data_IF_080445903478
#
_entry.id   IF_080445903478
#
_cell.length_a   1.000
_cell.length_b   1.000
_cell.length_c   1.000
_cell.angle_alpha   90.00
_cell.angle_beta   90.00
_cell.angle_gamma   90.00
#
_symmetry.space_group_name_H-M   'P 1'
#
loop_
_entity.id
_entity.type
_entity.pdbx_description
1 polymer ?
#
# COMPACT_ATOMS: atom_id res chain seq x y z
N UNK A 1 -2.77 -6.45 -5.22
CA UNK A 1 -2.86 -6.63 -3.93
C UNK A 1 -4.43 -7.03 -3.05
N UNK A 2 -4.54 -8.25 -2.38
CA UNK A 2 -5.95 -7.88 -1.58
C UNK A 2 -5.99 -7.10 -0.10
N UNK A 3 -7.76 -6.25 -0.56
CA UNK A 3 -8.68 -5.60 0.45
C UNK A 3 -8.23 -6.40 1.92
N UNK A 4 -7.90 -5.90 3.04
CA UNK A 4 -7.61 -6.72 4.17
C UNK A 4 -8.97 -6.56 4.78
N UNK A 5 -9.48 -6.31 4.75
CA UNK A 5 -11.20 -5.78 5.15
C UNK A 5 -12.37 -6.79 4.08
N UNK A 6 -12.02 -6.75 3.38
CA UNK A 6 -12.83 -7.57 2.19
C UNK A 6 -12.58 -8.60 1.16
N UNK A 7 -11.19 -9.01 1.00
CA UNK A 7 -10.45 -9.83 0.77
C UNK A 7 -10.28 -9.30 -1.50
N UNK A 8 -11.09 -8.21 -1.52
CA UNK A 8 -10.91 -7.79 -3.35
C UNK A 8 -9.72 -7.50 -3.40
N UNK A 9 -9.40 -7.65 -5.16
CA UNK A 9 -8.20 -7.33 -5.53
C UNK A 9 -8.19 -6.32 -5.96
N UNK A 10 -7.38 -5.39 -5.84
CA UNK A 10 -7.19 -3.43 -6.11
C UNK A 10 -5.61 -3.70 -6.32
N UNK A 11 -5.79 -3.10 -7.56
CA UNK A 11 -4.56 -2.54 -8.36
C UNK A 11 -3.96 -1.27 -7.76
N UNK A 12 -2.95 -1.34 -7.59
CA UNK A 12 -2.08 0.07 -6.74
C UNK A 12 -0.97 0.65 -7.73
N UNK A 13 -0.75 1.54 -8.10
CA UNK A 13 0.40 2.06 -8.81
C UNK A 13 1.19 2.68 -7.88
N UNK A 14 2.19 2.29 -7.71
CA UNK A 14 3.39 2.86 -6.44
C UNK A 14 4.49 3.73 -7.47
N UNK A 15 4.44 5.12 -7.23
CA UNK A 15 6.15 5.29 -7.99
C UNK A 15 7.17 5.32 -6.46
N UNK A 16 8.28 5.06 -7.40
CA UNK A 16 9.45 4.66 -6.16
C UNK A 16 10.50 5.58 -6.05
N UNK A 17 10.38 6.59 -7.23
CA UNK A 17 11.29 8.01 -7.51
C UNK A 17 11.19 8.46 -6.05
N UNK A 18 10.62 9.04 -4.86
CA UNK A 18 10.76 9.53 -4.07
C UNK A 18 11.03 8.56 -2.74
N UNK A 19 11.64 7.64 -3.03
CA UNK A 19 12.04 6.51 -1.83
C UNK A 19 11.25 6.38 -0.70
N UNK A 20 10.81 6.50 0.29
CA UNK A 20 10.19 5.92 1.40
C UNK A 20 9.18 6.57 1.64
N UNK A 21 7.60 6.20 1.29
CA UNK A 21 6.67 6.83 1.19
C UNK A 21 5.33 6.16 1.51
N UNK A 22 4.34 6.66 2.48
CA UNK A 22 3.26 6.26 2.73
C UNK A 22 1.74 6.31 2.17
N UNK A 23 0.81 5.82 1.92
CA UNK A 23 -0.35 6.15 0.67
C UNK A 23 -1.25 5.78 1.38
N UNK A 24 -2.98 6.30 1.39
CA UNK A 24 -3.80 6.12 1.55
C UNK A 24 -4.64 5.88 0.49
N UNK A 25 -5.45 4.65 0.27
CA UNK A 25 -6.26 3.84 -0.51
C UNK A 25 -7.54 3.53 -0.03
N UNK A 26 -8.37 4.04 -1.05
CA UNK A 26 -9.54 3.57 -0.48
C UNK A 26 -10.20 2.34 -1.51
N UNK A 27 -10.43 1.28 -0.94
CA UNK A 27 -11.15 0.21 -1.73
C UNK A 27 -12.61 0.03 -2.17
N UNK A 28 -12.35 0.31 -3.91
CA UNK A 28 -13.32 0.29 -4.79
C UNK A 28 -14.49 -0.52 -4.53
N UNK A 29 -14.44 -1.25 -3.39
CA UNK A 29 -15.27 -2.90 -3.34
C UNK A 29 -15.74 -2.23 -1.58
N UNK A 30 -15.51 -2.08 -0.96
CA UNK A 30 -16.01 -1.95 0.87
C UNK A 30 -15.56 -0.44 1.52
N UNK A 31 -15.23 0.41 0.62
CA UNK A 31 -15.07 2.15 0.96
C UNK A 31 -14.15 2.04 2.19
N UNK A 32 -13.29 1.07 2.09
CA UNK A 32 -12.41 1.37 3.84
C UNK A 32 -11.04 2.02 3.12
N UNK A 33 -10.15 3.22 3.49
CA UNK A 33 -8.73 3.27 3.46
C UNK A 33 -8.30 1.78 3.93
N UNK A 34 -6.95 2.02 2.94
CA UNK A 34 -6.19 1.04 3.24
C UNK A 34 -4.52 1.59 3.36
N UNK A 35 -3.98 1.60 4.59
CA UNK A 35 -2.85 2.49 4.57
C UNK A 35 -2.14 1.92 3.81
N UNK A 36 -0.97 2.06 2.94
CA UNK A 36 0.19 1.52 2.10
C UNK A 36 1.21 1.88 2.27
N UNK A 37 2.32 1.59 3.37
CA UNK A 37 3.67 2.18 4.27
C UNK A 37 4.89 1.46 3.03
N UNK A 38 5.40 1.86 1.69
CA UNK A 38 6.63 1.67 0.90
C UNK A 38 7.53 2.07 1.20
N UNK A 39 8.49 1.17 1.41
CA UNK A 39 10.07 0.75 1.51
C UNK A 39 10.64 0.86 0.71
N UNK A 40 11.32 1.71 -0.07
CA UNK A 40 12.64 1.59 -1.02
C UNK A 40 13.87 1.40 -0.45
N UNK A 41 14.75 0.50 -0.78
CA UNK A 41 16.02 0.14 -0.35
C UNK A 41 16.91 0.15 -1.70
N UNK A 42 17.27 1.31 -2.35
CA UNK A 42 17.86 1.90 -3.23
C UNK A 42 19.29 0.99 -3.14
N UNK A 43 20.32 1.04 -2.22
CA UNK A 43 20.62 -0.39 -2.49
C UNK A 43 20.98 -1.71 -2.89
N UNK A 44 19.89 -2.29 -2.06
CA UNK A 44 19.43 -3.32 -2.39
C UNK A 44 18.22 -3.64 -4.19
N UNK A 45 18.10 -2.08 -4.78
CA UNK A 45 17.04 -2.65 -5.50
C UNK A 45 16.04 -3.23 -5.15
N UNK A 46 15.29 -2.83 -4.00
CA UNK A 46 14.57 -3.97 -3.46
C UNK A 46 12.83 -2.68 -3.04
N UNK A 47 11.71 -2.93 -3.12
CA UNK A 47 10.46 -2.15 -2.97
C UNK A 47 9.77 -3.84 -1.99
N UNK A 48 9.94 -3.36 -0.33
CA UNK A 48 8.79 -3.41 0.58
C UNK A 48 7.37 -2.47 0.81
N UNK A 49 6.61 -3.35 0.65
CA UNK A 49 5.37 -2.57 0.99
C UNK A 49 4.50 -3.63 2.00
N UNK A 50 3.93 -2.61 2.83
CA UNK A 50 3.60 -3.30 4.46
C UNK A 50 1.74 -2.16 3.95
N UNK A 51 1.00 -3.23 4.33
CA UNK A 51 -0.31 -2.89 4.45
C UNK A 51 -0.96 -2.74 5.94
N UNK A 52 -1.18 -1.99 6.08
CA UNK A 52 -1.73 -1.86 7.71
C UNK A 52 -3.22 -1.58 7.67
N UNK A 53 -4.20 -2.06 8.51
CA UNK A 53 -5.27 -2.30 8.40
C UNK A 53 -5.81 -1.21 9.93
N UNK A 54 -4.93 -0.86 10.46
CA UNK A 54 -4.97 -0.07 11.78
C UNK A 54 -5.42 1.16 11.65
N UNK A 55 -6.87 1.69 11.98
CA UNK A 55 -7.34 2.85 12.36
C UNK A 55 -7.34 3.04 13.62
N UNK A 56 -6.84 3.75 13.72
CA UNK A 56 -6.25 4.50 15.44
C UNK A 56 -7.00 5.78 15.17
#
# INVERSE_FOLDING_TARGET
MKCPHCGHSIGITLDASNGNQEFYDDCPACCHAIHLNMKVDELQQKVELFIDDNYE
#
